data_IF_549472236692
#
_entry.id   IF_549472236692
#
_cell.length_a   1.000
_cell.length_b   1.000
_cell.length_c   1.000
_cell.angle_alpha   90.00
_cell.angle_beta   90.00
_cell.angle_gamma   90.00
#
_symmetry.space_group_name_H-M   'P 1'
#
loop_
_entity.id
_entity.type
_entity.pdbx_description
1 polymer ?
#
# COMPACT_ATOMS: atom_id res chain seq x y z
N UNK A 1 25.47 16.52 -23.25
CA UNK A 1 25.66 16.27 -21.81
C UNK A 1 24.41 15.91 -21.56
N UNK A 2 24.15 14.59 -20.79
CA UNK A 2 22.78 14.57 -20.47
C UNK A 2 22.69 15.74 -18.98
N UNK A 3 21.75 16.37 -18.91
CA UNK A 3 21.27 16.97 -17.49
C UNK A 3 21.03 15.80 -16.53
N UNK A 4 22.18 15.69 -15.75
CA UNK A 4 21.60 15.01 -14.29
C UNK A 4 20.21 14.90 -13.80
N UNK A 5 19.21 15.01 -14.02
CA UNK A 5 17.88 15.60 -13.19
C UNK A 5 17.87 15.39 -11.97
N UNK A 6 18.02 15.92 -11.17
CA UNK A 6 18.04 15.53 -8.96
C UNK A 6 17.09 14.40 -9.43
N UNK A 7 16.96 12.86 -8.98
CA UNK A 7 16.01 12.03 -8.55
C UNK A 7 14.96 12.49 -7.99
N UNK A 8 13.61 12.64 -8.55
CA UNK A 8 12.46 12.69 -8.59
C UNK A 8 12.06 12.12 -7.08
N UNK A 9 11.35 13.11 -6.14
CA UNK A 9 11.90 12.52 -4.74
C UNK A 9 9.56 12.44 -5.03
N UNK A 10 9.92 11.00 -4.24
CA UNK A 10 8.46 10.48 -4.01
C UNK A 10 7.86 11.45 -2.93
N UNK A 11 6.44 12.06 -3.18
CA UNK A 11 5.28 12.98 -2.58
C UNK A 11 4.90 11.89 -1.54
N UNK A 12 4.19 12.49 -0.90
CA UNK A 12 2.80 12.03 0.08
C UNK A 12 1.83 11.12 -0.98
N UNK A 13 1.52 11.93 -1.77
CA UNK A 13 0.19 11.73 -3.04
C UNK A 13 0.94 10.86 -4.13
N UNK A 14 2.45 10.58 -4.34
CA UNK A 14 2.84 9.48 -5.00
C UNK A 14 2.98 7.84 -4.06
N UNK A 15 2.88 8.10 -2.69
CA UNK A 15 2.78 6.77 -1.75
C UNK A 15 1.27 6.58 -2.10
N UNK A 16 0.48 7.27 -1.51
CA UNK A 16 -1.18 7.11 -1.87
C UNK A 16 -1.54 6.43 -3.10
N UNK A 17 -0.91 7.23 -3.92
CA UNK A 17 -1.04 6.48 -5.65
C UNK A 17 -0.65 5.19 -5.67
N UNK A 18 0.77 5.19 -5.71
CA UNK A 18 1.15 3.74 -5.73
C UNK A 18 0.98 2.50 -4.72
N UNK A 19 0.55 2.85 -3.43
CA UNK A 19 -0.22 2.10 -2.56
C UNK A 19 -1.53 1.49 -3.11
N UNK A 20 -2.41 2.58 -3.47
CA UNK A 20 -3.66 1.96 -4.16
C UNK A 20 -3.53 1.36 -5.16
N UNK A 21 -2.48 1.69 -6.20
CA UNK A 21 -2.10 0.60 -7.37
C UNK A 21 -1.66 -0.52 -6.75
N UNK A 22 -1.01 -0.80 -6.08
CA UNK A 22 -0.55 -2.21 -5.36
C UNK A 22 -1.51 -3.08 -4.58
N UNK A 23 -2.82 -2.32 -4.09
CA UNK A 23 -4.08 -3.00 -3.09
C UNK A 23 -5.28 -3.07 -3.80
N UNK A 24 -5.03 -2.42 -4.99
CA UNK A 24 -6.25 -2.65 -6.30
C UNK A 24 -6.18 -3.42 -7.67
N UNK A 25 -5.17 -3.76 -7.33
CA UNK A 25 -5.01 -4.18 -9.23
C UNK A 25 -5.80 -5.51 -9.52
N UNK A 26 -6.76 -6.12 -8.92
CA UNK A 26 -7.75 -7.33 -9.09
C UNK A 26 -9.32 -6.38 -9.19
N UNK A 27 -9.91 -6.96 -10.51
CA UNK A 27 -11.05 -6.26 -10.42
C UNK A 27 -11.91 -6.89 -9.27
N UNK A 28 -12.88 -6.17 -8.96
CA UNK A 28 -13.93 -5.47 -7.70
C UNK A 28 -12.87 -5.37 -6.71
N UNK A 29 -11.84 -5.03 -6.70
CA UNK A 29 -11.14 -4.80 -5.31
C UNK A 29 -11.22 -3.06 -4.80
N UNK A 30 -12.28 -2.48 -5.46
CA UNK A 30 -13.01 -1.13 -5.04
C UNK A 30 -14.23 -1.08 -4.18
N UNK A 31 -14.74 -2.74 -4.65
CA UNK A 31 -15.56 -3.06 -4.19
C UNK A 31 -15.98 -3.82 -2.70
N UNK A 32 -14.97 -4.66 -2.50
CA UNK A 32 -13.95 -5.33 -1.62
C UNK A 32 -13.98 -4.43 -0.48
N UNK A 33 -13.09 -3.26 -0.99
CA UNK A 33 -12.55 -2.35 0.04
C UNK A 33 -13.46 -1.42 0.88
N UNK A 34 -14.48 -1.24 -0.15
CA UNK A 34 -15.86 -0.38 0.70
C UNK A 34 -16.27 -1.38 1.65
N UNK A 35 -16.88 -2.99 0.80
CA UNK A 35 -17.84 -3.53 2.14
C UNK A 35 -16.66 -4.18 3.42
N UNK A 36 -15.39 -3.91 3.25
CA UNK A 36 -14.59 -4.49 4.68
C UNK A 36 -14.16 -2.91 5.02
N UNK A 37 -14.41 -1.99 4.62
CA UNK A 37 -14.59 -0.51 5.42
C UNK A 37 -16.14 0.07 6.20
N UNK A 38 -16.73 -0.59 5.56
CA UNK A 38 -18.26 -0.90 6.13
C UNK A 38 -18.13 -1.37 7.12
N UNK A 39 -17.29 -2.67 7.31
CA UNK A 39 -17.43 -3.96 8.08
C UNK A 39 -16.35 -3.82 9.48
N UNK A 40 -15.74 -3.05 9.54
CA UNK A 40 -14.29 -2.68 10.24
C UNK A 40 -13.53 -3.71 10.57
N UNK A 41 -12.08 -3.70 10.38
CA UNK A 41 -11.15 -5.26 10.68
C UNK A 41 -10.48 -5.05 11.44
N UNK A 42 -9.95 -5.61 12.67
CA UNK A 42 -8.91 -5.86 13.10
C UNK A 42 -7.37 -5.83 12.52
N UNK A 43 -6.58 -5.69 12.98
CA UNK A 43 -5.07 -5.76 12.30
C UNK A 43 -4.60 -6.60 11.73
N UNK A 44 -4.85 -8.09 12.51
CA UNK A 44 -4.91 -9.18 11.70
C UNK A 44 -5.76 -9.70 10.56
N UNK A 45 -6.81 -8.98 10.64
CA UNK A 45 -8.05 -9.25 9.64
C UNK A 45 -7.51 -8.62 8.06
N UNK A 46 -7.12 -7.46 8.39
CA UNK A 46 -6.81 -6.22 7.73
C UNK A 46 -5.54 -7.02 6.99
N UNK A 47 -4.42 -6.98 7.72
CA UNK A 47 -3.30 -8.27 7.06
C UNK A 47 -3.57 -9.30 6.16
N UNK A 48 -4.82 -10.09 6.46
CA UNK A 48 -4.72 -11.27 5.17
C UNK A 48 -5.69 -10.32 4.08
N UNK A 49 -6.65 -9.41 4.24
CA UNK A 49 -7.49 -8.69 3.62
C UNK A 49 -6.31 -8.24 2.32
N UNK A 50 -5.00 -7.86 3.02
CA UNK A 50 -3.96 -7.08 2.59
C UNK A 50 -3.38 -8.01 1.61
N UNK A 51 -2.59 -8.97 1.92
CA UNK A 51 -2.05 -9.85 1.57
C UNK A 51 -2.64 -10.99 0.04
N UNK A 52 -4.31 -10.90 0.51
CA UNK A 52 -5.29 -11.35 -0.54
C UNK A 52 -5.02 -10.22 -1.79
N UNK A 53 -5.14 -8.94 -1.50
CA UNK A 53 -5.05 -8.40 -2.66
C UNK A 53 -3.53 -8.23 -3.30
N UNK A 54 -2.48 -8.17 -2.71
CA UNK A 54 -0.93 -7.99 -3.00
C UNK A 54 -0.93 -9.64 -4.01
N UNK A 55 -1.32 -10.98 -3.30
CA UNK A 55 -1.17 -12.01 -3.51
C UNK A 55 0.18 -12.26 -3.41
N UNK A 56 0.80 -13.04 -4.24
CA UNK A 56 2.23 -13.89 -3.38
C UNK A 56 3.51 -12.83 -3.94
N UNK A 57 3.25 -11.75 -4.76
CA UNK A 57 4.07 -10.67 -5.30
C UNK A 57 3.82 -10.90 -6.44
N UNK A 58 3.88 -9.02 -6.68
CA UNK A 58 3.82 -8.19 -8.39
C UNK A 58 4.75 -7.56 -8.42
N UNK A 59 4.52 -6.28 -9.21
CA UNK A 59 4.85 -5.02 -9.66
C UNK A 59 4.23 -4.45 -10.76
N UNK A 60 4.39 -3.30 -11.06
CA UNK A 60 3.95 -2.58 -12.12
C UNK A 60 4.53 -1.37 -12.58
N UNK A 61 4.68 -0.76 -13.19
CA UNK A 61 5.69 0.24 -13.85
C UNK A 61 5.51 0.83 -15.75
N UNK A 62 6.28 1.44 -15.85
CA UNK A 62 6.54 2.32 -17.43
C UNK A 62 6.82 3.79 -17.59
N UNK A 63 7.25 4.18 -18.39
CA UNK A 63 7.55 5.40 -18.53
C UNK A 63 6.98 6.65 -17.78
N UNK A 64 7.60 7.58 -17.88
CA UNK A 64 6.93 8.52 -16.56
C UNK A 64 5.42 8.25 -15.20
N UNK A 65 5.62 6.30 -15.16
CA UNK A 65 4.76 6.40 -14.17
C UNK A 65 5.38 5.73 -12.78
N UNK A 66 4.81 5.51 -11.93
CA UNK A 66 5.65 4.89 -10.54
C UNK A 66 5.92 3.35 -10.94
N UNK A 67 7.85 3.27 -10.54
CA UNK A 67 7.75 1.49 -10.38
C UNK A 67 7.46 1.00 -9.01
N UNK A 68 6.46 0.08 -9.23
CA UNK A 68 5.92 -0.67 -8.22
C UNK A 68 6.49 -2.17 -8.33
N UNK A 69 6.74 -2.17 -6.78
CA UNK A 69 7.16 -3.64 -5.89
C UNK A 69 6.60 -4.10 -5.04
N UNK A 70 5.89 -5.07 -4.94
CA UNK A 70 4.91 -5.47 -3.72
C UNK A 70 5.27 -7.07 -3.58
N UNK A 71 4.38 -7.61 -2.50
CA UNK A 71 4.73 -9.20 -1.96
C UNK A 71 4.25 -9.44 -0.44
N UNK A 72 3.17 -10.33 -0.34
CA UNK A 72 2.34 -10.27 0.66
C UNK A 72 3.32 -10.50 2.00
N UNK A 73 4.51 -11.09 1.88
CA UNK A 73 5.58 -11.84 3.12
C UNK A 73 5.86 -10.16 3.56
N UNK A 74 5.42 -10.22 4.59
CA UNK A 74 5.76 -8.82 5.20
C UNK A 74 4.85 -7.72 4.66
N UNK A 75 4.04 -7.88 4.05
CA UNK A 75 3.08 -7.02 3.37
C UNK A 75 3.87 -5.72 2.93
N UNK A 76 4.93 -6.26 2.34
CA UNK A 76 5.79 -4.95 1.76
C UNK A 76 5.46 -4.92 0.82
N UNK A 77 5.52 -3.44 -0.16
CA UNK A 77 5.45 -2.45 -1.27
C UNK A 77 6.81 -1.21 -0.74
N UNK A 78 7.11 -1.37 -2.44
CA UNK A 78 8.16 -0.86 -2.85
C UNK A 78 7.51 0.15 -3.94
N UNK A 79 7.85 1.76 -3.78
CA UNK A 79 7.02 2.74 -4.51
C UNK A 79 8.46 3.84 -4.60
N UNK A 80 8.67 3.73 -5.78
CA UNK A 80 9.65 5.06 -6.77
C UNK A 80 9.48 5.17 -8.18
N UNK A 81 10.29 6.40 -8.72
CA UNK A 81 9.80 7.09 -9.84
C UNK A 81 10.75 6.31 -10.84
N UNK A 82 11.59 5.78 -9.97
CA UNK A 82 12.82 4.46 -11.03
C UNK A 82 12.49 2.68 -10.45
N UNK A 83 13.56 2.36 -11.30
CA UNK A 83 13.08 1.36 -10.91
C UNK A 83 13.81 0.79 -9.72
N UNK A 84 13.92 0.08 -8.75
CA UNK A 84 14.58 -0.30 -7.60
C UNK A 84 15.12 -1.59 -7.40
N UNK A 85 16.36 -2.28 -7.31
CA UNK A 85 16.54 -3.31 -6.65
C UNK A 85 16.19 -3.58 -5.41
N UNK A 86 15.02 -4.53 -4.89
CA UNK A 86 14.35 -4.64 -3.88
C UNK A 86 15.18 -5.56 -2.94
N UNK A 87 15.94 -6.22 -3.38
CA UNK A 87 17.20 -6.74 -2.82
C UNK A 87 18.18 -6.05 -1.44
N UNK A 88 18.22 -4.70 -2.50
CA UNK A 88 18.76 -3.77 -1.05
C UNK A 88 18.50 -2.58 -0.66
N UNK A 89 17.35 -2.04 -2.14
CA UNK A 89 16.11 -0.96 -1.58
C UNK A 89 15.13 -1.22 -0.14
N UNK A 90 14.87 -0.55 0.98
CA UNK A 90 14.47 -0.37 1.65
C UNK A 90 12.51 -0.72 1.10
N UNK A 91 11.94 -1.56 1.59
CA UNK A 91 10.66 -1.24 0.97
C UNK A 91 9.84 0.20 1.87
N UNK A 92 8.92 0.96 0.90
CA UNK A 92 7.88 1.88 1.70
C UNK A 92 7.28 1.78 2.42
N UNK A 93 6.77 0.14 2.80
CA UNK A 93 5.37 0.13 3.51
C UNK A 93 5.59 -1.34 3.95
N UNK A 94 5.99 -1.80 5.40
CA UNK A 94 6.13 -2.86 5.51
C UNK A 94 5.05 -3.02 7.01
N UNK A 95 4.62 -4.41 7.35
CA UNK A 95 3.89 -4.97 7.87
C UNK A 95 2.51 -4.45 8.43
N UNK A 96 2.74 -3.36 9.91
CA UNK A 96 1.95 -2.46 10.84
C UNK A 96 2.18 -0.95 9.73
N UNK A 97 3.49 -0.48 8.82
CA UNK A 97 3.14 0.74 7.81
C UNK A 97 2.28 0.46 7.14
N UNK A 98 1.93 -0.69 6.39
CA UNK A 98 1.01 -1.19 5.56
C UNK A 98 -0.23 -1.49 6.01
N UNK A 99 -0.45 -1.79 6.51
CA UNK A 99 -2.25 -1.80 7.88
C UNK A 99 -1.88 -0.49 7.95
N UNK A 100 -1.91 0.43 8.36
CA UNK A 100 -1.81 1.74 9.12
C UNK A 100 -2.32 2.66 7.79
N UNK A 101 -1.13 2.34 6.52
CA UNK A 101 -1.57 3.43 5.36
C UNK A 101 -3.04 2.48 4.72
N UNK A 102 -3.02 1.22 5.00
CA UNK A 102 -4.49 0.96 4.57
C UNK A 102 -5.57 1.53 4.84
N UNK A 103 -5.87 1.66 6.49
CA UNK A 103 -6.62 1.84 7.22
C UNK A 103 -7.05 3.81 6.78
N UNK A 104 -5.91 4.56 6.22
CA UNK A 104 -5.81 5.88 6.23
C UNK A 104 -6.67 6.00 4.60
N UNK A 105 -5.40 5.03 3.44
CA UNK A 105 -6.46 5.28 2.18
C UNK A 105 -7.90 4.72 2.21
N UNK A 106 -8.19 3.74 2.74
CA UNK A 106 -9.31 3.08 2.38
C UNK A 106 -10.88 3.06 3.94
N UNK A 107 -10.41 3.70 4.92
CA UNK A 107 -11.12 4.47 5.75
C UNK A 107 -11.25 3.19 7.09
N UNK A 108 -10.76 2.17 6.75
CA UNK A 108 -11.19 0.52 7.47
C UNK A 108 -10.76 1.34 8.91
N UNK A 109 -11.91 0.73 10.11
CA UNK A 109 -11.50 1.29 11.20
C UNK A 109 -11.29 -0.02 12.22
N UNK A 110 -10.62 0.08 13.19
CA UNK A 110 -10.30 -0.63 14.28
C UNK A 110 -11.62 -0.88 15.01
N UNK A 111 -12.53 -2.68 14.53
CA UNK A 111 -13.42 -2.38 15.74
C UNK A 111 -13.00 -2.52 17.23
N UNK A 112 -12.02 -2.98 17.62
CA UNK A 112 -11.06 -3.15 18.89
C UNK A 112 -10.70 -1.98 19.23
N UNK A 113 -10.71 -0.76 18.42
CA UNK A 113 -10.45 0.25 19.09
C UNK A 113 -11.87 1.49 19.53
N UNK A 114 -11.88 0.58 20.49
CA UNK A 114 -13.18 1.58 21.61
C UNK A 114 -12.29 2.95 21.99
N UNK A 115 -12.21 3.41 21.42
CA UNK A 115 -12.24 4.96 22.19
C UNK A 115 -13.60 5.29 22.84
N UNK A 116 -12.93 5.01 24.33
CA UNK A 116 -13.45 5.34 25.21
C UNK A 116 -13.84 6.95 25.37
N UNK A 117 -15.58 6.54 24.53
CA UNK A 117 -16.43 8.00 24.75
C UNK A 117 -16.58 9.05 26.80
N UNK A 118 -15.47 10.04 26.00
CA UNK A 118 -15.23 10.47 27.32
C UNK A 118 -16.78 10.87 28.30
N UNK A 119 -16.95 10.07 29.37
CA UNK A 119 -17.81 10.65 30.53
C UNK A 119 -17.82 12.02 30.45
#
# INVERSE_FOLDING_TARGET
MSEETAPRKLTEEDRIRGFQRATCGMAGASERWKERAAKGMTDAELADALAFEIGIMGGSGGPDMLSLWYQAAGLKIWISWEIQNTHIAKPTFAGKSTIAMARMVYGVKDPADVQLALL
#
